data_IF_931879467046
#
_entry.id   IF_931879467046
#
_cell.length_a   1.000
_cell.length_b   1.000
_cell.length_c   1.000
_cell.angle_alpha   90.00
_cell.angle_beta   90.00
_cell.angle_gamma   90.00
#
_symmetry.space_group_name_H-M   'P 1'
#
loop_
_entity.id
_entity.type
_entity.pdbx_description
1 polymer ?
#
# COMPACT_ATOMS: atom_id res chain seq x y z
N UNK A 1 15.58 2.51 16.95
CA UNK A 1 14.17 3.41 15.45
C UNK A 1 13.65 2.03 14.77
N UNK A 2 14.52 0.72 14.30
CA UNK A 2 14.41 -0.47 14.02
C UNK A 2 13.38 -1.31 14.04
N UNK A 3 13.17 -1.64 15.39
CA UNK A 3 13.02 -2.42 16.56
C UNK A 3 11.25 -1.93 17.22
N UNK A 4 11.10 -0.85 17.09
CA UNK A 4 9.86 -0.19 17.12
C UNK A 4 9.04 -0.20 16.06
N UNK A 5 9.17 -0.23 14.54
CA UNK A 5 8.36 -0.83 13.75
C UNK A 5 7.85 -2.41 13.91
N UNK A 6 8.75 -3.37 14.70
CA UNK A 6 8.45 -4.52 14.81
C UNK A 6 7.77 -4.88 16.07
N UNK A 7 7.53 -3.79 17.58
CA UNK A 7 6.56 -3.14 18.62
C UNK A 7 4.68 -3.50 17.72
N UNK A 8 5.25 -2.95 16.35
CA UNK A 8 3.71 -2.52 16.20
C UNK A 8 2.69 -3.67 15.49
N UNK A 9 3.95 -5.22 15.05
CA UNK A 9 3.36 -6.25 14.76
C UNK A 9 3.17 -6.13 13.17
N UNK A 10 3.95 -5.26 12.48
CA UNK A 10 3.92 -5.33 11.17
C UNK A 10 4.95 -5.85 10.62
N UNK A 11 4.67 -7.02 9.84
CA UNK A 11 5.72 -8.03 9.61
C UNK A 11 5.57 -7.75 7.98
N UNK A 12 6.48 -8.16 7.54
CA UNK A 12 6.99 -8.01 5.95
C UNK A 12 5.56 -8.10 4.91
N UNK A 13 4.95 -9.51 5.57
CA UNK A 13 3.70 -9.45 5.13
C UNK A 13 2.68 -8.77 4.97
N UNK A 14 2.23 -8.04 6.14
CA UNK A 14 1.34 -7.27 6.54
C UNK A 14 1.49 -5.79 4.89
N UNK A 15 2.79 -5.56 5.04
CA UNK A 15 2.82 -4.41 3.90
C UNK A 15 3.19 -4.68 3.04
N UNK A 16 3.20 -5.77 2.31
CA UNK A 16 2.75 -6.52 0.80
C UNK A 16 0.78 -6.65 1.18
N UNK A 17 0.67 -6.99 2.05
CA UNK A 17 -0.79 -7.15 2.23
C UNK A 17 -1.34 -5.93 2.15
N UNK A 18 -1.22 -5.16 2.95
CA UNK A 18 -1.42 -3.75 2.34
C UNK A 18 -0.95 -3.04 1.21
N UNK A 19 -0.07 -3.01 0.31
CA UNK A 19 0.17 -2.99 -0.60
C UNK A 19 -0.79 -3.39 -2.00
N UNK A 20 -1.30 -4.55 -1.57
CA UNK A 20 -2.40 -5.32 -2.64
C UNK A 20 -3.74 -4.87 -2.36
N UNK A 21 -4.29 -4.64 -0.80
CA UNK A 21 -5.55 -3.69 -0.28
C UNK A 21 -5.42 -2.49 -0.97
N UNK A 22 -4.24 -1.33 -1.42
CA UNK A 22 -4.40 -0.36 -1.65
C UNK A 22 -4.50 -0.03 -3.45
N UNK A 23 -4.20 -1.45 -4.08
CA UNK A 23 -4.49 -1.47 -5.50
C UNK A 23 -6.30 -1.52 -5.52
N UNK A 24 -6.71 -2.83 -4.46
CA UNK A 24 -8.03 -2.95 -4.80
C UNK A 24 -8.92 -1.50 -4.23
N UNK A 25 -8.33 -1.10 -3.49
CA UNK A 25 -9.17 0.24 -2.62
C UNK A 25 -9.23 1.02 -3.86
N UNK A 26 -8.01 1.30 -4.40
CA UNK A 26 -7.86 1.98 -5.67
C UNK A 26 -9.16 2.33 -6.82
N UNK A 27 -9.42 0.38 -7.28
CA UNK A 27 -10.36 -0.10 -8.23
C UNK A 27 -11.58 -0.21 -7.59
N UNK A 28 -11.81 -0.19 -6.20
CA UNK A 28 -13.10 0.43 -5.62
C UNK A 28 -13.34 1.53 -5.58
N UNK A 29 -12.41 2.54 -5.42
CA UNK A 29 -12.91 4.20 -5.40
C UNK A 29 -13.31 4.39 -6.93
N UNK A 30 -12.48 4.06 -8.04
CA UNK A 30 -13.01 3.99 -9.05
C UNK A 30 -14.49 3.56 -9.35
N UNK A 31 -14.59 2.32 -8.89
CA UNK A 31 -16.02 1.70 -9.54
C UNK A 31 -17.09 2.51 -8.50
N UNK A 32 -16.99 3.07 -7.31
CA UNK A 32 -17.96 3.55 -7.04
C UNK A 32 -18.33 4.77 -7.47
N UNK A 33 -17.25 6.16 -7.23
CA UNK A 33 -17.21 7.17 -7.99
C UNK A 33 -17.36 7.57 -9.69
N UNK A 34 -17.20 6.38 -10.20
CA UNK A 34 -17.42 6.25 -11.62
C UNK A 34 -19.17 6.36 -11.79
N UNK A 35 -20.14 6.18 -11.06
CA UNK A 35 -21.52 6.42 -11.27
C UNK A 35 -22.06 7.57 -11.27
N UNK A 36 -21.31 8.50 -10.62
CA UNK A 36 -21.60 10.39 -10.55
C UNK A 36 -20.99 10.71 -11.53
N UNK A 37 -21.32 11.16 -12.71
CA UNK A 37 -20.78 12.27 -13.80
C UNK A 37 -20.09 13.51 -13.20
N UNK A 38 -20.30 13.54 -12.36
CA UNK A 38 -19.70 15.16 -11.86
C UNK A 38 -18.52 14.74 -10.78
N UNK A 39 -18.29 13.52 -10.29
CA UNK A 39 -17.36 13.23 -9.00
C UNK A 39 -16.73 12.24 -9.32
N UNK A 40 -16.43 11.97 -10.93
CA UNK A 40 -15.61 10.96 -11.90
C UNK A 40 -14.10 11.54 -11.85
N UNK A 41 -14.06 13.12 -12.08
CA UNK A 41 -12.33 14.17 -11.83
C UNK A 41 -11.92 13.34 -10.68
N UNK A 42 -12.98 13.54 -9.44
CA UNK A 42 -12.20 13.20 -8.11
C UNK A 42 -11.90 11.90 -8.20
N UNK A 43 -12.69 11.12 -8.24
CA UNK A 43 -12.38 9.77 -8.59
C UNK A 43 -11.28 8.96 -8.82
N UNK A 44 -11.02 9.63 -10.35
CA UNK A 44 -9.78 9.33 -11.26
C UNK A 44 -8.19 9.77 -10.47
N UNK A 45 -8.44 11.31 -9.35
CA UNK A 45 -7.34 11.67 -9.08
C UNK A 45 -7.28 10.53 -7.58
N UNK A 46 -7.85 10.37 -7.45
CA UNK A 46 -7.65 9.83 -5.66
C UNK A 46 -7.48 8.19 -6.37
N UNK A 47 -7.82 7.48 -7.45
CA UNK A 47 -7.41 6.16 -7.78
C UNK A 47 -6.18 6.22 -8.10
N UNK A 48 -5.57 7.01 -8.91
CA UNK A 48 -4.04 7.46 -9.34
C UNK A 48 -3.05 7.59 -8.11
N UNK A 49 -3.51 8.68 -6.76
CA UNK A 49 -3.06 8.39 -5.89
C UNK A 49 -2.60 7.28 -4.81
N UNK A 50 -3.92 6.11 -4.60
CA UNK A 50 -3.79 5.09 -4.17
C UNK A 50 -3.19 3.95 -5.09
N UNK A 51 -2.85 3.79 -5.96
CA UNK A 51 -2.10 3.01 -7.05
C UNK A 51 -1.00 3.19 -6.79
N UNK A 52 -0.02 4.62 -6.98
CA UNK A 52 1.04 4.93 -6.32
C UNK A 52 1.23 4.69 -5.26
N UNK A 53 0.49 3.97 -4.05
CA UNK A 53 0.93 4.09 -2.51
C UNK A 53 1.30 2.59 -2.96
N UNK A 54 0.98 1.70 -3.82
CA UNK A 54 1.27 -0.03 -4.08
C UNK A 54 3.15 0.05 -4.05
N UNK A 55 3.69 0.64 -5.05
CA UNK A 55 5.17 0.46 -5.39
C UNK A 55 5.61 1.27 -4.09
N UNK A 56 5.48 2.15 -3.29
CA UNK A 56 6.07 2.59 -2.00
C UNK A 56 6.21 1.90 -1.20
N UNK A 57 4.70 1.02 -0.53
CA UNK A 57 4.71 -0.49 0.34
C UNK A 57 5.10 -1.34 0.08
N UNK A 58 5.22 -1.77 -1.18
CA UNK A 58 6.10 -2.99 -1.85
C UNK A 58 7.44 -2.19 -1.50
N UNK A 59 8.07 -1.33 -2.03
CA UNK A 59 9.37 -1.14 -1.64
C UNK A 59 10.08 -0.58 0.01
N UNK A 60 9.13 -0.53 0.75
CA UNK A 60 9.11 -0.70 2.18
C UNK A 60 8.95 -2.51 2.97
N UNK A 61 8.53 -3.00 1.86
CA UNK A 61 8.19 -4.40 2.22
C UNK A 61 9.71 -4.94 2.12
N UNK A 62 10.11 -4.90 0.71
CA UNK A 62 10.81 -5.26 0.40
C UNK A 62 12.29 -4.96 1.47
N UNK A 63 12.67 -3.45 1.83
CA UNK A 63 13.49 -3.32 2.71
C UNK A 63 13.39 -3.75 4.06
N UNK A 64 12.60 -4.26 4.67
CA UNK A 64 12.29 -4.79 6.14
C UNK A 64 12.43 -6.02 5.35
N UNK A 65 12.49 -7.00 4.58
CA UNK A 65 12.31 -8.51 4.21
C UNK A 65 14.36 -8.51 4.13
N UNK A 66 14.72 -7.11 3.56
CA UNK A 66 16.44 -7.74 3.51
C UNK A 66 17.36 -7.32 4.90
N UNK A 67 16.70 -6.85 5.88
CA UNK A 67 16.83 -6.59 7.24
C UNK A 67 16.83 -7.85 7.93
N UNK A 68 15.15 -8.63 7.74
CA UNK A 68 15.50 -9.62 8.49
C UNK A 68 16.24 -11.11 7.79
N UNK A 69 16.40 -10.90 6.47
CA UNK A 69 17.55 -11.70 6.08
C UNK A 69 18.92 -11.17 6.51
N UNK A 70 19.27 -9.98 6.42
CA UNK A 70 20.60 -10.11 7.13
C UNK A 70 20.67 -9.74 8.48
N UNK A 71 19.45 -9.82 9.36
CA UNK A 71 19.90 -10.05 10.70
C UNK A 71 19.66 -11.79 11.56
N UNK A 72 19.51 -12.42 10.31
CA UNK A 72 19.64 -14.59 9.78
C UNK A 72 20.66 -14.87 9.79
N UNK A 73 21.80 -13.74 9.47
CA UNK A 73 23.01 -14.56 8.73
C UNK A 73 24.03 -13.87 10.51
#
# INVERSE_FOLDING_TARGET
MIRQLRSFGLTSDSLYLAAFASIIGSIGVWFLQSRDKDDRASAERLGIFVGLWAPTLWAMGNAINDFELAEKQ
#
